data_IF_291158340528
#
_entry.id   IF_291158340528
#
_cell.length_a   1.000
_cell.length_b   1.000
_cell.length_c   1.000
_cell.angle_alpha   90.00
_cell.angle_beta   90.00
_cell.angle_gamma   90.00
#
_symmetry.space_group_name_H-M   'P 1'
#
loop_
_entity.id
_entity.type
_entity.pdbx_description
1 polymer ?
#
# COMPACT_ATOMS: atom_id res chain seq x y z
N UNK A 1 -16.41 6.38 -6.75
CA UNK A 1 -15.83 7.44 -5.93
C UNK A 1 -15.67 7.14 -4.28
N UNK A 2 -16.84 7.34 -3.69
CA UNK A 2 -16.45 6.79 -2.24
C UNK A 2 -15.97 5.93 -1.65
N UNK A 3 -15.81 4.79 -2.57
CA UNK A 3 -15.25 3.65 -2.17
C UNK A 3 -13.86 2.98 -2.30
N UNK A 4 -13.02 4.17 -2.93
CA UNK A 4 -11.27 4.12 -3.48
C UNK A 4 -10.80 4.50 -2.48
N UNK A 5 -11.13 5.01 -1.42
CA UNK A 5 -10.44 5.43 -0.05
C UNK A 5 -10.22 4.33 0.75
N UNK A 6 -11.22 3.11 0.66
CA UNK A 6 -10.77 2.09 1.58
C UNK A 6 -9.75 0.95 0.80
N UNK A 7 -9.86 0.38 -0.28
CA UNK A 7 -8.69 -0.38 -0.81
C UNK A 7 -7.13 0.62 -1.17
N UNK A 8 -7.49 1.83 -1.02
CA UNK A 8 -6.24 2.69 -1.19
C UNK A 8 -5.27 3.07 0.26
N UNK A 9 -6.45 2.41 1.40
CA UNK A 9 -5.68 2.83 2.79
C UNK A 9 -5.33 1.33 3.09
N UNK A 10 -5.95 0.32 2.79
CA UNK A 10 -5.58 -1.40 2.70
C UNK A 10 -4.38 -1.42 2.04
N UNK A 11 -4.07 -1.11 0.48
CA UNK A 11 -2.64 -1.18 0.09
C UNK A 11 -1.71 -0.24 0.90
N UNK A 12 -2.07 0.87 1.15
CA UNK A 12 -0.80 1.94 1.88
C UNK A 12 -0.21 1.41 3.26
N UNK A 13 -1.56 0.62 4.17
CA UNK A 13 -1.25 -0.54 5.49
C UNK A 13 -0.31 -1.63 5.23
N UNK A 14 -0.68 -2.33 3.90
CA UNK A 14 0.25 -3.34 3.92
C UNK A 14 1.71 -2.80 3.20
N UNK A 15 1.87 -1.91 2.32
CA UNK A 15 3.29 -1.18 1.84
C UNK A 15 3.67 -0.75 2.90
N UNK A 16 3.71 0.13 4.24
CA UNK A 16 4.63 0.70 5.23
C UNK A 16 4.23 -0.44 6.19
N UNK A 17 4.19 -1.56 6.03
CA UNK A 17 4.40 -2.50 7.32
C UNK A 17 4.09 -2.02 8.49
N UNK A 18 2.65 -0.92 8.71
CA UNK A 18 1.70 -0.33 9.61
C UNK A 18 1.28 -1.21 10.01
N UNK A 19 1.83 -1.90 11.65
CA UNK A 19 1.02 -2.93 12.16
C UNK A 19 -0.52 -2.45 12.68
N UNK A 20 -0.99 -3.50 13.29
CA UNK A 20 -2.40 -3.01 13.31
C UNK A 20 -2.71 -2.10 13.58
N UNK A 21 -2.97 -1.12 12.70
CA UNK A 21 -3.55 0.29 13.22
C UNK A 21 -5.15 0.46 13.06
N UNK A 22 -5.63 0.33 14.89
CA UNK A 22 -7.04 0.47 15.03
C UNK A 22 -7.25 1.49 13.90
N UNK A 23 -7.07 2.89 14.16
CA UNK A 23 -7.41 3.88 12.98
C UNK A 23 -7.54 3.92 11.94
N UNK A 24 -6.53 2.91 11.21
CA UNK A 24 -6.65 2.55 9.64
C UNK A 24 -8.74 1.69 9.77
N UNK A 25 -8.50 0.91 10.28
CA UNK A 25 -9.55 -0.16 10.17
C UNK A 25 -10.98 0.47 10.89
N UNK A 26 -11.07 1.30 11.85
CA UNK A 26 -11.97 2.46 11.93
C UNK A 26 -12.69 3.55 11.07
N UNK A 27 -11.36 3.78 10.45
CA UNK A 27 -11.86 4.81 9.44
C UNK A 27 -12.11 4.03 8.13
N UNK A 28 -11.55 3.22 7.88
CA UNK A 28 -12.31 2.26 6.65
C UNK A 28 -13.85 1.67 7.24
N UNK A 29 -14.03 1.74 8.83
CA UNK A 29 -15.29 1.00 8.91
C UNK A 29 -16.51 2.37 8.53
N UNK A 30 -16.09 3.59 8.66
CA UNK A 30 -16.78 4.41 8.96
C UNK A 30 -17.51 5.38 7.20
N UNK A 31 -15.94 4.99 6.34
CA UNK A 31 -16.22 4.78 5.09
C UNK A 31 -17.14 4.30 4.87
N UNK A 32 -17.12 2.82 4.77
CA UNK A 32 -18.03 1.68 4.23
C UNK A 32 -19.51 2.06 5.31
N UNK A 33 -19.76 2.68 6.58
CA UNK A 33 -20.72 3.22 6.90
C UNK A 33 -21.40 4.10 6.04
N UNK A 34 -20.95 5.19 6.12
CA UNK A 34 -21.59 6.17 4.97
C UNK A 34 -21.80 6.04 4.04
N UNK A 35 -21.07 4.83 2.96
CA UNK A 35 -21.20 4.30 1.52
C UNK A 35 -22.70 3.87 1.92
N UNK A 36 -22.71 3.16 2.79
CA UNK A 36 -24.23 2.28 3.05
C UNK A 36 -25.20 3.11 3.38
N UNK A 37 -24.95 3.79 4.22
CA UNK A 37 -26.24 4.88 4.54
C UNK A 37 -26.62 6.18 3.62
N UNK A 38 -25.89 6.45 2.79
CA UNK A 38 -26.07 7.70 1.41
C UNK A 38 -26.67 6.03 0.79
N UNK A 39 -26.19 5.45 -0.05
CA UNK A 39 -26.67 4.43 -0.83
C UNK A 39 -28.67 4.17 -0.23
N UNK A 40 -28.96 3.73 1.51
CA UNK A 40 -30.08 3.69 1.81
C UNK A 40 -30.71 4.56 1.56
N UNK A 41 -30.20 6.40 2.13
CA UNK A 41 -30.51 7.18 1.75
C UNK A 41 -31.35 7.71 0.19
N UNK A 42 -30.45 7.33 -0.65
CA UNK A 42 -30.75 7.40 -2.06
C UNK A 42 -32.00 6.55 -2.24
N UNK A 43 -32.18 4.91 -2.05
CA UNK A 43 -32.76 4.25 -2.46
C UNK A 43 -34.25 4.51 -1.55
N UNK A 44 -34.15 5.20 -0.44
CA UNK A 44 -35.86 5.66 0.54
C UNK A 44 -35.95 7.19 -0.31
N UNK A 45 -35.58 7.40 -1.08
CA UNK A 45 -35.84 8.98 -1.54
C UNK A 45 -35.58 9.82 -0.12
N UNK A 46 -35.12 9.89 0.50
CA UNK A 46 -34.99 11.01 1.74
C UNK A 46 -33.50 12.07 1.39
N UNK A 47 -32.59 11.33 0.57
CA UNK A 47 -31.70 12.40 0.14
C UNK A 47 -31.27 12.06 -1.58
N UNK A 48 -31.21 13.02 -2.45
CA UNK A 48 -30.31 12.69 -3.48
C UNK A 48 -29.37 12.71 -3.45
N UNK A 49 -28.06 11.78 -4.11
CA UNK A 49 -26.97 11.92 -4.18
C UNK A 49 -26.38 13.64 -4.72
N UNK A 50 -26.58 14.33 -5.18
CA UNK A 50 -26.13 15.16 -5.11
C UNK A 50 -25.98 16.73 -4.41
N UNK A 51 -27.01 15.94 -3.37
CA UNK A 51 -26.97 16.79 -1.85
C UNK A 51 -25.93 16.33 -1.07
N UNK A 52 -25.45 14.84 -1.15
CA UNK A 52 -24.70 14.59 -0.21
C UNK A 52 -22.89 14.39 -0.60
N UNK A 53 -22.85 15.04 -1.93
CA UNK A 53 -21.48 15.78 -2.63
C UNK A 53 -20.60 16.46 -1.70
N UNK A 54 -21.06 16.76 -0.30
CA UNK A 54 -20.18 17.68 0.09
C UNK A 54 -19.88 16.71 1.72
N UNK A 55 -21.00 16.08 1.61
CA UNK A 55 -19.83 14.45 2.72
C UNK A 55 -19.10 14.09 1.98
N UNK A 56 -19.08 13.62 0.87
CA UNK A 56 -18.11 13.03 -0.17
C UNK A 56 -16.87 13.84 0.28
N UNK A 57 -16.77 15.16 -0.27
CA UNK A 57 -15.94 16.23 -0.12
C UNK A 57 -14.84 16.22 0.88
N UNK A 58 -15.65 16.13 2.50
CA UNK A 58 -15.52 16.11 3.45
C UNK A 58 -14.68 14.62 3.84
N UNK A 59 -14.67 13.79 3.69
CA UNK A 59 -14.67 12.52 4.00
C UNK A 59 -13.00 12.05 3.09
N UNK A 60 -13.23 12.79 2.10
CA UNK A 60 -12.03 12.58 1.19
C UNK A 60 -11.23 13.92 1.43
N UNK A 61 -11.04 15.01 1.76
CA UNK A 61 -9.93 15.72 2.67
C UNK A 61 -10.04 14.94 4.19
N UNK A 62 -10.62 14.26 4.87
CA UNK A 62 -10.12 13.24 6.06
C UNK A 62 -9.30 12.85 5.81
N UNK A 63 -9.40 12.02 4.60
CA UNK A 63 -8.55 10.46 3.85
C UNK A 63 -6.80 11.04 3.73
N UNK A 64 -6.95 12.59 3.09
CA UNK A 64 -6.03 13.15 2.49
C UNK A 64 -5.06 13.38 4.03
N UNK A 65 -5.75 14.30 4.85
CA UNK A 65 -4.93 14.91 5.95
C UNK A 65 -4.69 13.16 6.94
N UNK A 66 -5.30 12.27 7.11
CA UNK A 66 -4.98 10.83 7.78
C UNK A 66 -3.59 10.31 6.85
N UNK A 67 -3.55 10.31 5.53
CA UNK A 67 -2.44 10.22 4.74
C UNK A 67 -1.30 10.89 4.68
N UNK A 68 -1.12 12.39 4.95
CA UNK A 68 -0.19 12.93 5.30
C UNK A 68 0.13 12.64 6.69
N UNK A 69 -0.93 12.51 7.69
CA UNK A 69 0.02 12.44 9.20
C UNK A 69 0.83 10.37 8.90
N UNK A 70 0.59 9.84 8.12
CA UNK A 70 0.62 8.10 8.18
C UNK A 70 2.04 8.74 7.50
N UNK A 71 2.53 9.29 6.20
CA UNK A 71 4.13 9.90 5.67
C UNK A 71 4.56 10.67 6.52
N UNK A 72 4.17 11.62 7.57
CA UNK A 72 4.93 12.41 8.54
C UNK A 72 5.57 11.39 9.30
N UNK A 73 5.03 10.20 9.66
CA UNK A 73 5.17 9.12 11.06
C UNK A 73 6.43 8.28 10.72
N UNK A 74 5.50 8.08 9.00
CA UNK A 74 7.08 6.91 8.22
C UNK A 74 8.03 7.74 8.44
N UNK A 75 8.56 9.11 7.88
CA UNK A 75 9.72 9.84 7.87
C UNK A 75 10.54 9.46 8.89
N UNK A 76 9.73 10.09 10.18
CA UNK A 76 10.11 10.36 11.26
C UNK A 76 10.91 9.38 11.55
N UNK A 77 9.71 8.21 11.80
CA UNK A 77 10.75 6.48 12.29
C UNK A 77 11.92 5.86 11.24
N UNK A 78 11.40 6.30 10.03
CA UNK A 78 12.56 5.28 9.20
C UNK A 78 13.40 6.17 8.16
N UNK A 79 13.09 7.55 7.97
CA UNK A 79 13.99 8.61 7.26
C UNK A 79 13.65 8.66 5.73
N UNK A 80 13.96 9.02 5.37
CA UNK A 80 13.48 9.41 3.61
C UNK A 80 14.39 8.51 2.68
N UNK A 81 13.81 7.03 2.63
CA UNK A 81 14.11 6.63 1.72
C UNK A 81 13.38 6.42 0.62
N UNK A 82 14.05 5.77 -0.67
CA UNK A 82 13.18 5.80 -1.94
C UNK A 82 11.64 5.79 -1.55
N UNK A 83 11.11 4.60 -1.06
CA UNK A 83 9.64 4.52 -1.21
C UNK A 83 8.98 5.36 -0.50
N UNK A 84 9.47 6.47 0.64
CA UNK A 84 8.87 7.57 0.83
C UNK A 84 9.00 8.43 0.23
N UNK A 85 10.21 8.91 -0.52
CA UNK A 85 9.98 9.64 -2.05
C UNK A 85 8.67 9.38 -2.86
N UNK A 86 9.04 8.02 -3.47
CA UNK A 86 7.85 7.85 -4.35
C UNK A 86 6.43 8.04 -3.91
N UNK A 87 6.29 7.27 -2.59
CA UNK A 87 4.82 7.68 -1.93
C UNK A 87 4.50 9.39 -1.75
N UNK A 88 5.37 10.12 -1.42
CA UNK A 88 5.59 11.44 -1.41
C UNK A 88 4.85 12.09 -2.93
N UNK A 89 5.48 11.40 -3.88
CA UNK A 89 5.57 12.15 -5.15
C UNK A 89 4.01 11.28 -5.70
N UNK A 90 3.98 10.20 -5.16
CA UNK A 90 2.35 9.65 -5.78
C UNK A 90 1.25 10.94 -5.35
N UNK A 91 1.26 10.74 -3.55
CA UNK A 91 0.36 11.70 -3.07
C UNK A 91 0.73 13.18 -3.28
N UNK A 92 1.59 13.62 -3.43
CA UNK A 92 1.14 15.27 -4.29
C UNK A 92 0.39 15.03 -5.50
N UNK A 93 0.86 14.11 -6.80
CA UNK A 93 0.21 14.41 -7.78
C UNK A 93 -1.28 14.05 -7.47
N UNK A 94 -1.68 13.10 -6.73
CA UNK A 94 -3.22 12.57 -6.22
C UNK A 94 -4.03 14.21 -5.26
N UNK A 95 -3.71 14.31 -4.50
CA UNK A 95 -3.75 15.65 -3.58
C UNK A 95 -3.99 16.82 -4.40
N UNK A 96 -2.88 17.13 -5.15
CA UNK A 96 -3.07 18.39 -6.43
C UNK A 96 -4.78 18.04 -7.50
N UNK A 97 -4.70 16.88 -8.04
CA UNK A 97 -5.74 16.82 -8.55
C UNK A 97 -7.08 16.85 -7.85
N UNK A 98 -6.87 16.28 -6.72
CA UNK A 98 -7.90 16.77 -5.73
C UNK A 98 -8.28 17.69 -5.91
N UNK A 99 -7.39 18.75 -5.15
CA UNK A 99 -8.07 19.87 -5.10
C UNK A 99 -8.31 20.72 -6.32
N UNK A 100 -7.74 20.87 -7.46
CA UNK A 100 -7.71 21.11 -8.82
C UNK A 100 -9.42 20.62 -9.15
N UNK A 101 -9.88 19.62 -8.96
CA UNK A 101 -11.80 19.03 -9.12
C UNK A 101 -12.29 19.07 -8.19
N UNK A 102 -11.56 20.16 -7.19
CA UNK A 102 -12.76 20.40 -6.10
C UNK A 102 -12.89 22.05 -6.19
N UNK A 103 -12.00 22.72 -6.92
CA UNK A 103 -12.17 23.69 -7.44
C UNK A 103 -12.94 23.84 -8.47
N UNK A 104 -12.69 23.22 -9.74
CA UNK A 104 -13.36 23.11 -10.78
C UNK A 104 -15.46 22.95 -10.72
N UNK A 105 -15.33 21.81 -9.59
CA UNK A 105 -16.66 21.84 -9.05
C UNK A 105 -16.88 22.89 -8.65
N UNK A 106 -16.86 23.78 -7.36
CA UNK A 106 -17.26 24.92 -7.42
C UNK A 106 -17.51 25.82 -7.83
N UNK A 107 -16.94 26.01 -9.26
CA UNK A 107 -16.75 26.91 -10.30
C UNK A 107 -18.14 26.84 -10.88
N UNK A 108 -18.81 25.79 -10.97
CA UNK A 108 -19.59 24.86 -11.53
C UNK A 108 -19.41 24.93 -12.74
N UNK A 109 -18.30 23.84 -13.49
CA UNK A 109 -17.27 23.67 -14.78
C UNK A 109 -17.75 22.22 -14.98
N UNK A 110 -18.26 21.92 -15.85
CA UNK A 110 -18.98 20.84 -16.32
C UNK A 110 -18.39 19.50 -16.26
N UNK A 111 -17.02 19.46 -16.19
CA UNK A 111 -15.76 18.43 -16.82
C UNK A 111 -14.82 18.39 -15.42
N UNK A 112 -15.75 18.12 -14.13
CA UNK A 112 -14.32 17.85 -13.34
C UNK A 112 -14.03 16.98 -12.84
N UNK A 113 -14.16 16.20 -13.39
CA UNK A 113 -13.52 14.23 -12.63
C UNK A 113 -13.12 14.11 -13.83
N UNK A 114 -12.32 14.57 -14.79
CA UNK A 114 -11.07 13.95 -15.32
C UNK A 114 -10.07 14.21 -14.86
N UNK A 115 -9.26 15.32 -13.92
CA UNK A 115 -8.04 15.73 -13.61
C UNK A 115 -7.61 14.45 -12.36
N UNK A 116 -8.82 14.53 -11.97
CA UNK A 116 -9.02 13.51 -10.62
C UNK A 116 -8.82 11.95 -10.83
N UNK A 117 -9.03 11.48 -11.89
CA UNK A 117 -9.10 10.20 -12.39
C UNK A 117 -7.63 9.97 -12.98
N UNK A 118 -6.70 11.36 -13.53
CA UNK A 118 -5.38 11.60 -13.91
C UNK A 118 -4.49 11.06 -12.35
N UNK A 119 -4.88 12.01 -11.46
CA UNK A 119 -4.43 11.88 -10.00
C UNK A 119 -4.14 10.43 -9.76
N UNK A 120 -5.57 10.12 -10.22
CA UNK A 120 -5.09 8.43 -9.33
C UNK A 120 -4.71 7.46 -10.10
N UNK A 121 -4.57 7.21 -11.65
CA UNK A 121 -3.80 7.18 -12.78
C UNK A 121 -2.77 6.85 -12.29
N UNK A 122 -2.04 8.46 -11.96
CA UNK A 122 -0.49 8.37 -12.29
C UNK A 122 0.15 7.79 -10.46
N UNK A 123 -0.91 8.18 -9.48
CA UNK A 123 -0.52 7.26 -8.05
C UNK A 123 -0.84 5.89 -8.70
N UNK A 124 -1.44 5.02 -8.93
CA UNK A 124 -1.02 4.04 -9.06
C UNK A 124 0.05 3.18 -9.57
N UNK A 125 0.72 3.99 -10.95
CA UNK A 125 1.97 3.52 -11.30
C UNK A 125 2.95 3.56 -10.52
N UNK A 126 2.76 4.51 -9.72
CA UNK A 126 3.70 5.40 -9.16
C UNK A 126 3.86 3.89 -7.94
N UNK A 127 2.77 3.32 -7.67
CA UNK A 127 2.72 2.32 -6.74
C UNK A 127 3.15 1.07 -7.17
N UNK A 128 2.39 0.51 -8.17
CA UNK A 128 2.54 -0.41 -9.16
C UNK A 128 4.19 -0.51 -9.34
N UNK A 129 5.00 0.54 -9.77
CA UNK A 129 6.73 0.26 -9.98
C UNK A 129 7.11 0.15 -8.71
N UNK A 130 6.82 0.92 -7.33
CA UNK A 130 7.45 0.39 -5.95
C UNK A 130 7.77 -0.80 -6.18
N UNK A 131 6.30 -1.11 -5.69
CA UNK A 131 5.90 -2.72 -5.56
C UNK A 131 6.27 -4.14 -6.10
N UNK A 132 6.79 -3.46 -7.44
CA UNK A 132 7.21 -4.56 -8.50
C UNK A 132 8.58 -4.46 -8.47
N UNK A 133 9.31 -2.99 -7.94
CA UNK A 133 10.38 -2.91 -7.83
C UNK A 133 11.14 -3.72 -6.47
N UNK A 134 10.31 -3.29 -5.19
CA UNK A 134 10.41 -4.50 -3.97
C UNK A 134 10.33 -5.50 -4.39
N UNK A 135 9.49 -6.23 -5.13
CA UNK A 135 9.48 -7.86 -5.37
C UNK A 135 10.70 -8.23 -5.88
N UNK A 136 11.28 -7.45 -7.18
CA UNK A 136 12.36 -7.82 -7.61
C UNK A 136 13.76 -7.92 -7.00
N UNK A 137 13.31 -6.59 -5.99
CA UNK A 137 14.78 -6.73 -5.08
C UNK A 137 14.48 -7.91 -3.88
N UNK A 138 13.31 -8.63 -3.54
CA UNK A 138 13.17 -9.57 -3.12
C UNK A 138 13.61 -11.12 -3.18
N UNK A 139 13.67 -10.74 -4.60
CA UNK A 139 13.49 -12.34 -5.22
C UNK A 139 14.94 -12.61 -5.69
N UNK A 140 15.90 -11.17 -5.97
CA UNK A 140 17.35 -11.24 -6.12
C UNK A 140 17.89 -11.28 -4.65
N UNK A 141 17.30 -10.62 -3.73
CA UNK A 141 18.28 -11.53 -2.27
C UNK A 141 18.00 -12.78 -2.15
N UNK A 142 16.94 -13.41 -2.68
CA UNK A 142 16.48 -14.62 -2.25
C UNK A 142 17.49 -15.89 -3.17
N UNK A 143 17.58 -15.81 -4.39
CA UNK A 143 18.59 -16.11 -5.35
C UNK A 143 20.02 -15.81 -4.53
N UNK A 144 20.36 -14.75 -3.78
CA UNK A 144 21.62 -14.22 -3.73
C UNK A 144 21.74 -15.51 -2.04
N UNK A 145 21.14 -15.74 -1.52
CA UNK A 145 20.89 -16.67 -0.21
C UNK A 145 21.08 -18.28 -0.47
N UNK A 146 20.17 -18.48 -1.83
CA UNK A 146 20.28 -20.10 -1.73
C UNK A 146 21.21 -20.14 -2.66
N UNK A 147 22.14 -19.34 -3.66
CA UNK A 147 23.49 -19.26 -4.37
C UNK A 147 24.83 -19.54 -2.64
N UNK A 148 24.46 -18.23 -1.86
CA UNK A 148 25.68 -18.94 -0.69
C UNK A 148 25.33 -19.69 -0.07
N UNK A 149 24.17 -20.96 -0.15
CA UNK A 149 23.81 -21.32 1.12
C UNK A 149 24.23 -22.76 0.36
N UNK A 150 24.54 -23.17 -1.42
CA UNK A 150 24.66 -23.83 -2.02
C UNK A 150 26.21 -24.11 -1.88
N UNK A 151 27.21 -22.99 -1.91
CA UNK A 151 28.46 -22.32 -1.45
C UNK A 151 29.31 -23.15 -0.39
N UNK A 152 28.47 -22.74 0.03
CA UNK A 152 28.68 -23.13 1.94
C UNK A 152 28.51 -24.67 1.86
N UNK A 153 28.27 -25.74 0.97
CA UNK A 153 27.64 -26.81 1.40
C UNK A 153 28.41 -27.82 0.75
N UNK A 154 29.03 -26.92 -0.47
CA UNK A 154 29.51 -27.74 -1.79
C UNK A 154 31.10 -27.47 -1.73
N UNK A 155 32.33 -28.69 -2.19
CA UNK A 155 33.32 -27.94 -2.31
C UNK A 155 33.91 -27.56 -3.39
N UNK A 156 34.46 -26.15 -3.82
CA UNK A 156 33.80 -25.51 -5.11
C UNK A 156 35.29 -26.34 -6.01
N UNK A 157 36.24 -27.16 -5.34
CA UNK A 157 37.15 -27.66 -6.46
C UNK A 157 36.24 -28.89 -6.93
N UNK A 158 35.54 -29.43 -6.17
CA UNK A 158 35.44 -31.25 -6.59
C UNK A 158 33.46 -31.45 -6.90
N UNK A 159 33.09 -29.79 -6.37
CA UNK A 159 31.24 -30.00 -6.53
C UNK A 159 30.42 -30.74 -5.71
N UNK A 160 31.86 -31.80 -4.60
CA UNK A 160 30.67 -32.39 -4.28
C UNK A 160 30.52 -31.96 -3.02
N UNK A 161 29.13 -32.52 -2.01
CA UNK A 161 29.37 -31.77 -0.54
C UNK A 161 30.77 -32.02 0.17
N UNK A 162 30.68 -30.72 0.85
CA UNK A 162 31.49 -30.29 1.74
C UNK A 162 31.52 -31.48 2.75
N UNK A 163 32.77 -31.20 3.80
CA UNK A 163 32.18 -31.80 5.11
C UNK A 163 31.44 -31.65 6.46
N UNK A 164 31.17 -29.92 6.29
CA UNK A 164 30.10 -29.18 6.86
C UNK A 164 28.76 -29.71 6.39
N UNK A 165 28.54 -30.03 4.79
CA UNK A 165 26.91 -30.15 4.49
C UNK A 165 27.14 -31.90 5.08
N UNK A 166 27.80 -32.89 5.35
CA UNK A 166 27.35 -34.09 6.05
C UNK A 166 27.46 -34.27 7.50
N UNK A 167 28.08 -33.12 7.93
CA UNK A 167 27.83 -33.31 9.54
C UNK A 167 26.65 -32.38 9.72
N UNK A 168 25.99 -31.75 8.88
CA UNK A 168 24.53 -31.06 8.96
C UNK A 168 23.67 -32.53 8.81
N UNK A 169 23.82 -32.86 7.85
CA UNK A 169 23.04 -34.15 7.53
C UNK A 169 22.88 -35.13 8.63
N UNK A 170 23.74 -35.33 9.13
CA UNK A 170 24.25 -36.64 10.02
C UNK A 170 23.34 -35.94 11.41
N UNK A 171 23.26 -34.88 11.67
CA UNK A 171 23.11 -34.29 12.90
C UNK A 171 21.69 -34.41 12.53
N UNK A 172 20.87 -33.90 11.52
CA UNK A 172 19.38 -33.97 11.36
C UNK A 172 18.73 -35.39 10.84
N UNK A 173 19.54 -36.84 10.87
CA UNK A 173 19.50 -38.01 10.62
C UNK A 173 19.45 -38.84 12.16
N UNK A 174 20.03 -38.24 12.96
CA UNK A 174 20.46 -38.63 14.42
C UNK A 174 19.07 -37.99 15.31
N UNK A 175 18.25 -37.18 14.83
CA UNK A 175 17.45 -36.53 15.58
C UNK A 175 16.17 -37.51 15.29
N UNK A 176 15.99 -38.13 13.96
CA UNK A 176 14.93 -39.18 13.53
C UNK A 176 15.16 -40.21 14.29
N UNK A 177 16.36 -41.10 14.98
CA UNK A 177 16.55 -42.11 15.29
C UNK A 177 16.07 -42.48 16.79
N UNK A 178 15.65 -41.34 17.44
CA UNK A 178 15.83 -41.25 18.66
C UNK A 178 14.00 -41.28 19.14
N UNK A 179 13.03 -42.07 18.31
CA UNK A 179 11.77 -42.36 19.24
C UNK A 179 11.38 -43.72 18.75
#
# INVERSE_FOLDING_TARGET
LMMIPIPFMQAEKNFFQIGKSAANNILCAIYAATAVILLVCHMTGVCEFKNSVYIIHMMLVMSLVYFCAILIKRVWVKGFDRKVKANIIGAAALGISMIVDLIAYYKGMQQTDLIGKLGILVFIIVLGYESISEAFEKIKEGQKADFYKEMAVTDTMTGVYNRSAFEEWEYETSDYEGY
#
